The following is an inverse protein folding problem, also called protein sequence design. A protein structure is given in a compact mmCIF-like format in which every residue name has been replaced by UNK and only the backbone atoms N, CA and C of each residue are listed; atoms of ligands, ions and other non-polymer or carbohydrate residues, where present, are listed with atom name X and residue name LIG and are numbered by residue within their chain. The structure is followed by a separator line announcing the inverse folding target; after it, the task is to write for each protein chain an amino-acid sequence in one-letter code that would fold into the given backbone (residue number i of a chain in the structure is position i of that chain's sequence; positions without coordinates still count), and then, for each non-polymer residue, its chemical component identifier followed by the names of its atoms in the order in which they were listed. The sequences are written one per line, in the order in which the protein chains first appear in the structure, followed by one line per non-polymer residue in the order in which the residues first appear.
data_IF_327913710662
#
_entry.id   IF_327913710662
#
_cell.length_a   1.000
_cell.length_b   1.000
_cell.length_c   1.000
_cell.angle_alpha   90.00
_cell.angle_beta   90.00
_cell.angle_gamma   90.00
#
_symmetry.space_group_name_H-M   'P 1'
#
loop_
_entity.id
_entity.type
_entity.pdbx_description
1 polymer ?
#
# COMPACT_ATOMS: atom_id res chain seq x y z
N UNK A 1 -6.58 38.54 19.29
CA UNK A 1 -6.59 39.19 18.52
C UNK A 1 -6.04 38.46 17.43
N UNK A 2 -6.32 37.21 16.55
CA UNK A 2 -6.02 36.24 15.63
C UNK A 2 -6.42 36.79 14.53
N UNK A 3 -5.62 37.51 13.43
CA UNK A 3 -5.57 37.71 11.96
C UNK A 3 -6.53 36.21 11.16
N UNK A 4 -7.96 36.03 11.15
CA UNK A 4 -8.16 35.51 10.17
C UNK A 4 -8.14 36.50 8.74
N UNK A 5 -6.81 36.18 8.12
CA UNK A 5 -6.82 36.42 6.81
C UNK A 5 -7.12 35.54 6.23
N UNK A 6 -7.75 35.31 5.21
CA UNK A 6 -9.08 34.49 4.53
C UNK A 6 -7.45 34.34 3.05
N UNK A 7 -6.83 33.44 3.43
CA UNK A 7 -6.37 33.21 2.00
C UNK A 7 -6.76 31.97 1.29
N UNK A 8 -8.06 32.66 0.55
CA UNK A 8 -8.59 31.80 -0.43
C UNK A 8 -7.64 31.70 -1.76
N UNK A 9 -7.38 29.82 -2.05
CA UNK A 9 -6.45 29.22 -3.19
C UNK A 9 -7.39 29.60 -4.67
N UNK A 10 -6.49 30.62 -5.40
CA UNK A 10 -7.27 30.76 -6.71
C UNK A 10 -7.05 29.51 -7.45
N UNK A 11 -7.82 29.03 -8.19
CA UNK A 11 -7.58 27.95 -9.00
C UNK A 11 -7.99 29.01 -10.53
N UNK A 12 -7.65 28.31 -11.99
CA UNK A 12 -7.49 28.17 -13.16
C UNK A 12 -8.57 26.74 -13.22
N UNK A 13 -9.60 27.40 -13.62
CA UNK A 13 -10.21 25.81 -14.49
C UNK A 13 -10.10 26.00 -16.14
N UNK A 14 -11.00 24.83 -16.33
CA UNK A 14 -10.70 24.10 -17.57
C UNK A 14 -11.49 25.11 -18.58
N UNK A 15 -12.23 25.88 -18.26
CA UNK A 15 -13.19 26.39 -18.97
C UNK A 15 -12.61 28.01 -19.28
N UNK A 16 -11.24 28.18 -18.55
CA UNK A 16 -9.99 29.57 -18.09
C UNK A 16 -10.56 30.22 -17.06
N UNK A 17 -11.74 30.04 -15.86
CA UNK A 17 -12.14 30.92 -14.90
C UNK A 17 -11.57 30.75 -14.16
N UNK A 18 -11.14 32.39 -13.67
CA UNK A 18 -10.26 32.07 -12.49
C UNK A 18 -11.31 32.12 -11.06
N UNK A 19 -11.38 31.40 -9.78
CA UNK A 19 -12.17 31.24 -8.79
C UNK A 19 -11.54 31.02 -7.76
N UNK A 20 -12.25 30.89 -6.53
CA UNK A 20 -11.56 30.31 -4.93
C UNK A 20 -11.79 28.76 -5.39
N UNK A 21 -10.81 27.90 -5.05
CA UNK A 21 -10.98 26.83 -4.86
C UNK A 21 -11.51 25.90 -4.07
N UNK A 22 -12.40 24.97 -4.22
CA UNK A 22 -13.74 24.29 -3.33
C UNK A 22 -12.94 23.26 -2.79
N UNK A 23 -12.60 23.59 -1.54
CA UNK A 23 -11.91 21.79 -0.78
C UNK A 23 -13.07 20.79 -0.77
N UNK A 24 -14.36 21.48 -0.45
CA UNK A 24 -15.51 20.34 -0.78
C UNK A 24 -15.64 19.26 -1.18
N UNK A 25 -15.43 20.36 -2.22
CA UNK A 25 -15.69 19.44 -3.56
C UNK A 25 -14.67 18.25 -4.13
N UNK A 26 -13.46 19.12 -3.44
CA UNK A 26 -12.03 18.10 -3.75
C UNK A 26 -12.28 17.15 -2.16
N UNK A 27 -13.21 17.35 -1.55
CA UNK A 27 -12.83 15.91 -0.50
C UNK A 27 -14.46 15.16 -0.76
N UNK A 28 -15.19 15.51 -1.44
CA UNK A 28 -16.07 14.55 -1.92
C UNK A 28 -16.01 13.80 -2.89
N UNK A 29 -15.23 14.32 -3.60
CA UNK A 29 -14.25 13.58 -5.20
C UNK A 29 -12.96 12.28 -5.02
N UNK A 30 -12.73 12.83 -3.36
CA UNK A 30 -11.19 12.29 -2.70
C UNK A 30 -11.93 10.67 -2.26
N UNK A 31 -13.43 11.06 -1.16
CA UNK A 31 -14.27 10.41 -0.51
C UNK A 31 -14.34 9.23 -2.18
N UNK A 32 -15.58 9.81 -2.78
CA UNK A 32 -16.09 8.79 -3.87
C UNK A 32 -14.85 7.87 -4.43
N UNK A 33 -13.32 8.51 -4.30
CA UNK A 33 -12.19 7.65 -4.63
C UNK A 33 -11.86 6.58 -3.54
N UNK A 34 -12.40 6.84 -2.31
CA UNK A 34 -12.03 5.93 -1.50
C UNK A 34 -12.93 4.85 -1.82
N UNK A 35 -14.39 5.19 -1.45
CA UNK A 35 -15.14 4.16 -1.70
C UNK A 35 -15.01 3.36 -2.74
N UNK A 36 -14.68 3.67 -3.90
CA UNK A 36 -14.39 2.84 -5.51
C UNK A 36 -13.24 1.89 -4.68
N UNK A 37 -12.25 2.13 -4.14
CA UNK A 37 -11.17 1.09 -3.65
C UNK A 37 -11.64 0.02 -2.80
N UNK A 38 -12.58 0.47 -2.28
CA UNK A 38 -13.29 -0.29 -0.89
C UNK A 38 -12.95 -0.01 0.24
N UNK A 39 -12.43 1.32 0.17
CA UNK A 39 -11.97 2.06 1.75
C UNK A 39 -13.22 3.01 2.13
N UNK A 40 -13.88 2.75 3.12
CA UNK A 40 -15.02 3.93 3.50
C UNK A 40 -14.95 4.68 4.84
N UNK A 41 -13.85 5.32 4.68
CA UNK A 41 -12.96 5.75 6.01
C UNK A 41 -13.54 7.68 5.23
N UNK A 42 -14.15 8.19 5.62
CA UNK A 42 -15.05 9.55 5.25
C UNK A 42 -13.17 10.63 5.65
N UNK A 43 -12.90 10.40 7.11
CA UNK A 43 -11.96 11.12 7.79
C UNK A 43 -10.54 11.20 7.15
N UNK A 44 -10.49 9.72 6.11
CA UNK A 44 -9.20 9.83 5.45
C UNK A 44 -9.09 11.18 4.20
N UNK A 45 -10.55 11.15 3.70
CA UNK A 45 -10.75 11.87 2.90
C UNK A 45 -10.54 13.68 3.63
N UNK A 46 -11.09 13.33 4.45
CA UNK A 46 -10.67 14.64 4.95
C UNK A 46 -9.26 15.13 5.34
N UNK A 47 -8.63 14.77 6.39
CA UNK A 47 -7.19 14.17 6.33
C UNK A 47 -6.58 15.06 5.09
N UNK A 48 -6.31 14.48 4.06
CA UNK A 48 -6.03 14.15 2.85
C UNK A 48 -6.44 15.71 2.34
N UNK A 49 -7.73 16.11 2.44
CA UNK A 49 -8.17 17.35 2.00
C UNK A 49 -7.84 18.87 2.76
N UNK A 50 -7.27 18.54 4.15
CA UNK A 50 -7.17 19.48 4.72
C UNK A 50 -5.30 19.83 4.55
N UNK A 51 -4.44 18.30 4.67
CA UNK A 51 -3.24 18.58 3.96
C UNK A 51 -2.85 19.01 3.09
N UNK A 52 -3.84 19.10 1.80
CA UNK A 52 -3.68 19.79 0.67
C UNK A 52 -3.97 20.82 0.95
N UNK A 53 -5.16 21.01 1.09
CA UNK A 53 -5.18 23.05 1.58
C UNK A 53 -4.24 23.31 2.09
N UNK A 54 -3.58 23.01 3.73
CA UNK A 54 -2.81 23.99 4.28
C UNK A 54 -1.28 23.94 3.00
N UNK A 55 -1.08 22.89 2.28
CA UNK A 55 -0.11 23.19 1.46
C UNK A 55 -0.08 23.67 0.56
N UNK A 56 -1.06 23.61 -0.17
CA UNK A 56 -1.62 25.54 -0.75
C UNK A 56 -1.75 26.68 -0.43
N UNK A 57 -2.35 26.70 0.84
CA UNK A 57 -2.60 28.11 1.22
C UNK A 57 -0.81 28.75 1.74
N UNK A 58 -0.19 27.73 1.83
CA UNK A 58 0.80 28.45 2.18
C UNK A 58 2.02 28.80 0.90
N UNK A 59 1.76 27.77 -0.11
CA UNK A 59 2.81 27.87 -1.49
C UNK A 59 1.38 29.71 -1.98
N UNK A 60 0.24 29.91 -1.92
CA UNK A 60 -0.77 30.57 -2.22
C UNK A 60 -0.13 31.86 -1.37
N UNK A 61 0.20 31.77 -0.95
CA UNK A 61 0.38 33.17 0.33
C UNK A 61 1.71 33.97 -0.40
N UNK A 62 2.23 33.45 -1.33
CA UNK A 62 3.18 34.01 -2.25
C UNK A 62 2.51 34.64 -3.39
N UNK A 63 1.54 34.37 -3.79
CA UNK A 63 0.40 34.83 -4.57
C UNK A 63 0.44 34.22 -6.14
N UNK A 64 0.95 32.93 -5.71
CA UNK A 64 0.81 31.80 -6.80
C UNK A 64 -0.82 31.32 -6.89
N UNK A 65 -0.82 31.18 -8.10
CA UNK A 65 -1.88 30.81 -8.93
C UNK A 65 -1.99 29.40 -9.36
N UNK A 66 -2.96 28.48 -9.42
CA UNK A 66 -2.72 27.23 -9.70
C UNK A 66 -3.75 26.61 -10.67
N UNK A 67 -3.51 25.83 -11.42
CA UNK A 67 -4.70 24.65 -12.36
C UNK A 67 -5.15 23.66 -11.70
N UNK A 68 -6.58 23.86 -11.63
CA UNK A 68 -7.25 22.46 -11.18
C UNK A 68 -6.55 20.99 -11.76
N UNK A 69 -5.87 20.94 -12.75
CA UNK A 69 -4.70 20.10 -13.08
C UNK A 69 -3.60 19.90 -12.14
N UNK A 70 -3.16 20.77 -11.52
CA UNK A 70 -1.88 21.07 -11.03
C UNK A 70 -2.37 20.59 -9.72
N UNK A 71 -3.50 20.84 -8.91
CA UNK A 71 -3.98 20.27 -8.06
C UNK A 71 -4.06 19.32 -7.94
N UNK A 72 -5.19 18.59 -8.97
CA UNK A 72 -5.15 16.82 -9.11
C UNK A 72 -3.73 16.36 -8.95
N UNK A 73 -3.13 16.78 -9.61
CA UNK A 73 -1.67 16.10 -9.88
C UNK A 73 -0.60 15.91 -8.35
N UNK A 74 -1.20 17.28 -6.93
CA UNK A 74 -0.75 17.40 -6.08
C UNK A 74 -1.47 16.10 -5.05
N UNK A 75 -2.84 16.20 -5.17
CA UNK A 75 -3.41 15.32 -4.53
C UNK A 75 -3.27 13.83 -4.86
N UNK A 76 -3.03 13.27 -6.26
CA UNK A 76 -2.54 11.92 -6.70
C UNK A 76 -1.23 12.11 -5.75
N UNK A 77 -0.40 12.44 -5.86
CA UNK A 77 0.90 12.43 -5.06
C UNK A 77 0.89 12.27 -3.89
N UNK A 78 0.03 13.00 -2.78
CA UNK A 78 -0.04 12.86 -1.65
C UNK A 78 -0.33 11.26 -1.47
N UNK A 79 -1.10 10.67 -2.35
CA UNK A 79 -2.07 9.65 -2.14
C UNK A 79 -1.58 8.44 -2.23
N UNK A 80 0.04 8.58 -3.57
CA UNK A 80 0.93 7.63 -3.43
C UNK A 80 1.92 8.13 -2.54
N UNK A 81 2.62 9.03 -1.70
CA UNK A 81 3.54 9.37 -0.52
C UNK A 81 2.45 8.81 0.71
N UNK A 82 1.57 8.54 0.40
CA UNK A 82 0.79 8.45 2.04
C UNK A 82 0.43 6.44 1.87
N UNK A 83 1.03 6.64 0.62
CA UNK A 83 0.87 4.48 0.72
C UNK A 83 -0.91 3.89 0.71
N UNK A 84 -1.10 4.67 -0.52
CA UNK A 84 -2.43 4.79 -1.21
C UNK A 84 -2.62 5.03 -2.86
N UNK A 85 -1.46 4.02 -3.67
CA UNK A 85 -1.37 4.30 -4.70
C UNK A 85 -2.62 4.26 -5.53
N UNK A 86 -3.42 3.05 -5.27
CA UNK A 86 -4.36 2.65 -5.82
C UNK A 86 -6.16 3.52 -5.60
N UNK A 87 -6.11 4.48 -4.80
CA UNK A 87 -6.66 5.33 -4.21
C UNK A 87 -6.24 6.56 -5.05
N UNK A 88 -5.31 6.86 -5.34
CA UNK A 88 -4.39 7.41 -6.23
C UNK A 88 -4.70 7.62 -8.15
N UNK A 89 -4.56 6.19 -8.36
CA UNK A 89 -5.14 5.56 -9.69
C UNK A 89 -6.62 5.78 -9.80
N UNK A 90 -7.39 5.31 -9.20
CA UNK A 90 -8.50 5.36 -9.03
C UNK A 90 -9.05 7.15 -9.51
N UNK A 91 -8.72 8.11 -8.22
CA UNK A 91 -8.29 9.33 -8.69
C UNK A 91 -8.24 10.32 -9.71
N UNK A 92 -6.99 9.10 -10.28
CA UNK A 92 -6.48 10.29 -11.69
C UNK A 92 -7.96 9.54 -12.75
N UNK A 93 -7.85 8.47 -12.96
CA UNK A 93 -9.06 8.02 -13.64
C UNK A 93 -10.61 8.90 -13.66
N UNK A 94 -10.70 8.93 -13.03
CA UNK A 94 -12.11 9.97 -12.40
C UNK A 94 -12.14 11.27 -12.64
N UNK A 95 -11.22 12.07 -12.74
CA UNK A 95 -10.64 13.40 -12.43
C UNK A 95 -9.91 13.85 -13.95
N UNK A 96 -9.66 12.88 -14.66
CA UNK A 96 -8.79 12.81 -16.11
C UNK A 96 -7.90 13.37 -15.96
N UNK A 97 -6.86 13.18 -14.94
CA UNK A 97 -5.56 13.78 -14.30
C UNK A 97 -4.51 13.28 -15.34
N UNK A 98 -4.01 14.37 -16.19
CA UNK A 98 -3.45 13.96 -16.94
C UNK A 98 -1.90 13.51 -16.51
N UNK A 99 -1.52 12.00 -16.61
CA UNK A 99 -0.04 11.85 -15.99
C UNK A 99 0.97 12.46 -17.11
N UNK A 100 1.86 13.23 -16.36
CA UNK A 100 2.55 13.73 -17.48
C UNK A 100 4.04 12.95 -17.87
N UNK A 101 3.75 11.88 -18.35
CA UNK A 101 4.50 10.78 -18.39
C UNK A 101 5.60 11.42 -19.98
N UNK A 102 7.32 11.60 -19.29
CA UNK A 102 7.88 12.48 -19.84
C UNK A 102 8.71 11.31 -20.94
N UNK A 103 8.74 11.27 -22.24
CA UNK A 103 10.21 10.66 -22.84
C UNK A 103 11.55 10.95 -22.28
N UNK A 104 12.03 9.49 -22.09
CA UNK A 104 13.65 9.88 -21.51
C UNK A 104 14.06 10.41 -22.26
N UNK A 105 14.24 11.12 -22.78
CA UNK A 105 15.16 12.41 -22.99
C UNK A 105 16.85 13.07 -22.27
N UNK A 106 17.89 13.19 -23.24
CA UNK A 106 18.59 13.77 -21.77
C UNK A 106 18.53 14.99 -21.54
N UNK A 107 17.89 16.43 -22.30
CA UNK A 107 17.64 17.31 -22.14
C UNK A 107 16.74 17.85 -21.36
N UNK A 108 15.93 16.80 -21.34
CA UNK A 108 14.49 17.09 -20.31
C UNK A 108 14.97 15.90 -18.91
N UNK A 109 15.06 15.13 -18.72
CA UNK A 109 15.79 14.15 -17.81
C UNK A 109 17.02 15.05 -17.06
N UNK A 110 17.69 15.98 -17.84
CA UNK A 110 18.47 16.65 -17.14
C UNK A 110 17.82 18.08 -16.18
N UNK A 111 17.58 18.44 -17.28
CA UNK A 111 16.39 19.50 -16.67
C UNK A 111 15.60 19.36 -15.44
N UNK A 112 14.81 18.35 -15.18
CA UNK A 112 14.34 17.58 -14.44
C UNK A 112 15.30 17.92 -13.16
N UNK A 113 16.04 16.63 -13.52
CA UNK A 113 16.99 16.61 -12.33
C UNK A 113 17.76 18.11 -11.37
N UNK A 114 18.07 19.01 -12.35
CA UNK A 114 19.08 19.80 -12.25
C UNK A 114 17.54 20.94 -11.29
N UNK A 115 16.62 21.36 -11.71
CA UNK A 115 15.88 22.14 -11.57
C UNK A 115 15.25 21.28 -9.81
N UNK A 116 15.23 20.15 -9.11
CA UNK A 116 14.89 19.23 -8.45
C UNK A 116 15.53 19.34 -7.13
N UNK A 117 16.85 19.08 -8.06
CA UNK A 117 18.24 18.44 -7.02
C UNK A 117 19.52 18.91 -6.86
N UNK A 118 19.44 20.23 -7.63
CA UNK A 118 20.42 21.81 -7.27
C UNK A 118 21.47 21.00 -7.77
N UNK A 119 21.82 19.66 -8.39
CA UNK A 119 23.03 19.06 -9.54
C UNK A 119 23.32 20.48 -10.84
N UNK A 120 24.42 20.06 -11.17
CA UNK A 120 24.96 21.10 -12.12
C UNK A 120 26.05 20.48 -12.91
N UNK A 121 26.94 20.35 -13.65
CA UNK A 121 27.95 20.30 -14.70
C UNK A 121 27.67 18.33 -14.59
N UNK A 122 29.38 18.24 -14.82
CA UNK A 122 29.58 16.88 -14.98
C UNK A 122 28.67 15.92 -14.42
N UNK A 123 28.70 15.73 -12.79
CA UNK A 123 27.91 15.29 -12.17
C UNK A 123 26.50 14.83 -12.38
N UNK A 124 25.66 15.81 -13.03
CA UNK A 124 24.35 15.70 -13.77
C UNK A 124 24.16 15.60 -14.89
N UNK A 125 25.36 15.36 -15.76
CA UNK A 125 24.97 14.52 -17.25
C UNK A 125 25.30 12.98 -16.74
N UNK A 126 26.33 12.76 -15.96
CA UNK A 126 26.59 11.48 -15.42
C UNK A 126 25.50 10.71 -15.15
N UNK A 127 24.67 11.25 -14.12
CA UNK A 127 23.07 11.03 -13.12
C UNK A 127 22.44 10.98 -14.17
N UNK A 128 22.25 11.86 -15.32
CA UNK A 128 20.87 11.67 -16.22
C UNK A 128 21.18 10.77 -17.48
N UNK A 129 22.36 10.22 -17.66
CA UNK A 129 23.01 8.99 -18.46
C UNK A 129 22.52 7.70 -17.94
N UNK A 130 22.84 7.57 -16.37
CA UNK A 130 22.32 6.68 -15.76
C UNK A 130 21.26 6.25 -15.87
N UNK A 131 20.64 7.31 -15.40
CA UNK A 131 18.72 7.32 -15.43
C UNK A 131 18.22 6.81 -16.98
N UNK A 132 18.32 7.42 -17.82
CA UNK A 132 18.48 7.06 -19.25
C UNK A 132 19.09 5.49 -19.37
N UNK A 133 19.30 5.04 -19.07
CA UNK A 133 19.96 3.71 -19.13
C UNK A 133 18.94 2.80 -18.33
N UNK A 134 18.76 2.87 -17.01
CA UNK A 134 17.76 2.46 -16.65
C UNK A 134 16.53 2.39 -16.90
N UNK A 135 16.04 3.47 -17.60
CA UNK A 135 14.35 3.55 -18.32
C UNK A 135 14.95 2.24 -19.27
N UNK A 136 15.96 2.71 -19.85
CA UNK A 136 15.87 1.89 -21.45
C UNK A 136 15.84 0.38 -21.13
N UNK A 137 17.03 -0.30 -20.08
CA UNK A 137 16.70 -1.20 -19.50
C UNK A 137 15.57 -2.09 -18.73
N UNK A 138 14.90 -1.49 -18.40
CA UNK A 138 13.50 -1.57 -18.18
C UNK A 138 12.50 -1.55 -18.82
N UNK A 139 12.96 -1.23 -20.33
CA UNK A 139 11.32 -0.75 -21.57
C UNK A 139 10.47 -0.28 -21.12
N UNK A 140 11.34 1.07 -20.64
CA UNK A 140 9.99 1.84 -20.62
C UNK A 140 10.26 3.12 -21.63
N UNK A 141 9.51 2.61 -22.41
CA UNK A 141 9.12 4.00 -23.61
C UNK A 141 8.72 5.31 -23.10
N UNK A 142 8.18 4.92 -21.64
CA UNK A 142 7.84 7.00 -21.24
C UNK A 142 7.96 6.50 -19.33
N UNK A 143 8.37 7.59 -18.67
CA UNK A 143 8.32 7.42 -17.36
C UNK A 143 7.84 8.55 -16.83
N UNK A 144 7.59 8.56 -15.46
CA UNK A 144 6.95 10.13 -14.53
C UNK A 144 8.36 11.09 -14.01
N UNK A 145 7.94 11.82 -13.73
CA UNK A 145 9.23 12.84 -13.42
C UNK A 145 9.46 12.38 -12.26
N UNK A 146 8.85 12.03 -11.22
CA UNK A 146 8.77 11.35 -9.79
C UNK A 146 9.50 10.28 -9.97
N UNK A 147 9.44 8.86 -10.66
CA UNK A 147 10.62 7.85 -11.22
C UNK A 147 11.91 8.78 -10.96
N UNK A 148 12.04 9.46 -12.39
CA UNK A 148 13.24 10.14 -12.99
C UNK A 148 13.79 10.55 -11.49
N UNK A 149 13.66 11.21 -10.91
CA UNK A 149 13.95 12.13 -9.38
C UNK A 149 14.47 11.12 -8.77
N UNK A 150 13.64 9.98 -8.12
CA UNK A 150 13.91 8.60 -7.30
C UNK A 150 15.34 8.24 -7.77
N UNK A 151 15.34 7.61 -9.27
CA UNK A 151 16.45 7.30 -9.77
C UNK A 151 17.41 8.02 -9.53
N UNK A 152 17.69 9.23 -9.96
CA UNK A 152 18.62 10.58 -9.52
C UNK A 152 18.84 10.52 -8.09
N UNK A 153 17.69 10.35 -7.40
CA UNK A 153 18.41 10.33 -6.05
C UNK A 153 19.33 9.37 -5.43
N UNK A 154 18.51 7.80 -5.56
CA UNK A 154 19.07 6.61 -5.73
C UNK A 154 21.23 6.87 -6.33
N UNK A 155 20.94 6.93 -7.58
CA UNK A 155 22.18 7.86 -8.35
C UNK A 155 23.51 8.37 -7.43
N UNK A 156 22.36 9.72 -6.93
CA UNK A 156 23.84 10.60 -5.92
C UNK A 156 23.99 9.82 -5.01
N UNK A 157 22.88 9.41 -4.63
CA UNK A 157 23.12 8.76 -2.82
C UNK A 157 24.15 7.54 -2.69
N UNK A 158 24.11 7.16 -4.16
CA UNK A 158 24.93 5.17 -4.50
C UNK A 158 26.24 5.81 -5.13
N UNK A 159 25.98 7.25 -5.47
CA UNK A 159 27.67 7.80 -6.15
C UNK A 159 28.88 7.75 -5.84
N UNK A 160 28.62 7.74 -4.13
CA UNK A 160 30.04 7.62 -3.17
C UNK A 160 30.78 6.40 -3.10
N UNK A 161 30.53 5.42 -3.80
CA UNK A 161 31.30 3.98 -3.42
C UNK A 161 31.20 3.24 -5.08
N UNK A 162 31.71 3.64 -6.10
CA UNK A 162 31.45 2.22 -7.59
C UNK A 162 32.15 2.98 -7.86
N UNK A 163 33.83 3.33 -8.00
CA UNK A 163 35.38 3.16 -8.04
C UNK A 163 36.42 1.87 -7.70
N UNK A 164 34.97 0.35 -7.37
CA UNK A 164 35.57 -0.53 -7.12
C UNK A 164 35.19 -1.40 -7.59
N UNK A 165 34.47 -1.43 -8.78
CA UNK A 165 33.85 -2.46 -9.81
C UNK A 165 34.97 -3.31 -10.18
N UNK A 166 35.51 -4.04 -9.63
CA UNK A 166 36.57 -4.61 -9.94
C UNK A 166 35.88 -6.22 -9.92
N UNK A 167 34.97 -6.65 -11.42
CA UNK A 167 34.46 -7.63 -11.40
C UNK A 167 34.98 -9.02 -10.72
N UNK A 168 35.28 -9.39 -9.68
CA UNK A 168 35.30 -10.20 -8.52
C UNK A 168 33.68 -11.13 -9.34
N UNK A 169 34.39 -12.45 -9.34
CA UNK A 169 32.48 -13.33 -9.29
C UNK A 169 32.22 -13.61 -7.83
N UNK A 170 31.22 -12.33 -7.30
CA UNK A 170 30.96 -12.87 -5.84
C UNK A 170 29.69 -13.67 -6.47
N UNK A 171 30.28 -15.22 -5.77
CA UNK A 171 28.76 -15.73 -5.77
C UNK A 171 27.73 -15.47 -4.37
N UNK A 172 26.91 -14.33 -4.92
CA UNK A 172 26.16 -14.12 -4.33
C UNK A 172 24.82 -15.03 -4.51
N UNK A 173 25.08 -16.04 -3.98
CA UNK A 173 23.66 -17.32 -4.22
C UNK A 173 22.51 -16.60 -3.53
N UNK A 174 21.71 -15.81 -4.72
CA UNK A 174 20.30 -15.87 -4.83
C UNK A 174 19.70 -14.38 -5.00
N UNK A 175 19.18 -14.80 -6.33
CA UNK A 175 18.98 -13.12 -6.68
C UNK A 175 17.34 -12.81 -6.59
N UNK A 176 16.93 -13.63 -5.97
CA UNK A 176 15.19 -13.31 -5.59
C UNK A 176 15.37 -12.18 -4.48
N UNK A 177 14.06 -11.55 -4.97
CA UNK A 177 13.61 -10.45 -3.99
C UNK A 177 13.01 -11.15 -2.47
N UNK A 178 12.65 -12.28 -2.38
CA UNK A 178 11.96 -12.84 -1.30
C UNK A 178 12.53 -13.44 -0.68
N UNK A 179 12.68 -13.37 0.73
CA UNK A 179 13.32 -14.67 1.85
C UNK A 179 12.76 -15.68 1.99
N UNK A 180 11.21 -15.63 2.08
CA UNK A 180 10.58 -17.01 2.34
C UNK A 180 9.48 -16.97 1.15
N UNK A 181 9.37 -17.18 0.20
CA UNK A 181 8.06 -17.41 -0.63
C UNK A 181 6.72 -18.34 -0.24
N UNK A 182 5.83 -18.09 -0.43
CA UNK A 182 4.40 -18.42 0.07
C UNK A 182 3.87 -19.96 -0.44
N UNK A 183 4.46 -20.71 -1.79
CA UNK A 183 5.00 -21.92 -1.77
C UNK A 183 5.34 -22.74 -0.64
N UNK A 184 6.91 -22.46 -0.32
CA UNK A 184 7.27 -23.02 0.31
C UNK A 184 6.79 -23.43 2.08
N UNK A 185 6.13 -21.52 2.56
CA UNK A 185 5.23 -22.36 3.82
C UNK A 185 4.19 -22.94 3.69
N UNK A 186 3.23 -23.03 2.04
CA UNK A 186 2.40 -24.04 2.02
C UNK A 186 3.12 -25.44 1.80
N UNK A 187 3.90 -25.69 1.51
CA UNK A 187 4.51 -26.85 1.43
C UNK A 187 5.29 -27.28 3.27
N UNK A 188 5.24 -26.27 4.02
CA UNK A 188 5.66 -26.97 5.29
C UNK A 188 4.64 -26.80 6.12
N UNK A 189 3.45 -26.76 5.57
CA UNK A 189 2.27 -27.09 6.59
C UNK A 189 1.69 -28.23 6.46
N UNK A 190 0.63 -28.66 7.38
CA UNK A 190 0.05 -30.36 7.58
C UNK A 190 -1.22 -29.90 6.74
N UNK A 191 -1.32 -31.05 5.90
CA UNK A 191 -2.28 -31.41 4.81
C UNK A 191 -3.70 -30.66 5.50
N UNK A 192 -4.28 -30.42 6.10
CA UNK A 192 -5.24 -29.80 6.89
C UNK A 192 -5.31 -28.56 6.38
N UNK A 193 -4.61 -28.04 6.69
CA UNK A 193 -4.51 -26.66 6.61
C UNK A 193 -4.08 -26.30 4.84
N UNK A 194 -3.12 -27.12 4.13
CA UNK A 194 -3.62 -27.29 2.99
C UNK A 194 -4.41 -27.06 2.09
N UNK A 195 -5.67 -28.11 2.58
CA UNK A 195 -6.49 -27.98 2.31
C UNK A 195 -7.48 -26.62 2.68
N UNK A 196 -7.37 -25.74 3.89
CA UNK A 196 -7.92 -24.78 3.86
C UNK A 196 -7.61 -23.61 2.73
N UNK A 197 -5.96 -23.56 2.36
CA UNK A 197 -5.49 -22.50 1.30
C UNK A 197 -5.95 -22.38 0.18
N UNK A 198 -6.26 -24.40 -0.20
CA UNK A 198 -6.58 -25.02 -1.60
C UNK A 198 -8.04 -24.23 -1.87
N UNK A 199 -8.72 -24.85 -0.85
CA UNK A 199 -10.03 -23.76 -0.99
C UNK A 199 -10.35 -22.48 -0.90
N UNK A 200 -9.42 -21.56 -1.03
CA UNK A 200 -9.17 -20.28 -0.79
C UNK A 200 -10.30 -19.89 0.86
N UNK A 201 -10.10 -20.38 1.80
CA UNK A 201 -10.33 -19.87 2.80
C UNK A 201 -9.43 -19.45 3.69
N UNK A 202 -8.24 -19.57 3.15
CA UNK A 202 -6.63 -18.83 3.96
C UNK A 202 -5.38 -18.16 2.52
N UNK A 203 -5.14 -17.62 2.55
CA UNK A 203 -4.47 -17.13 1.96
C UNK A 203 -2.88 -16.79 2.80
N UNK A 204 -1.71 -16.66 2.05
CA UNK A 204 -0.10 -16.42 2.50
C UNK A 204 0.15 -15.04 1.49
N UNK A 205 0.89 -14.40 2.26
CA UNK A 205 1.81 -13.73 1.24
C UNK A 205 3.67 -14.01 1.52
N UNK A 206 4.03 -13.82 0.28
CA UNK A 206 5.28 -14.25 0.43
C UNK A 206 6.00 -13.11 1.40
N UNK A 207 7.53 -12.96 1.91
CA UNK A 207 8.10 -12.74 3.13
C UNK A 207 8.81 -12.06 2.19
N UNK A 208 8.44 -10.54 2.09
CA UNK A 208 10.09 -9.89 0.97
C UNK A 208 10.65 -8.96 2.07
N UNK A 209 12.51 -9.43 1.00
CA UNK A 209 13.31 -8.75 2.08
C UNK A 209 13.12 -7.04 2.29
N UNK A 210 12.83 -6.40 1.48
CA UNK A 210 12.64 -4.73 1.73
C UNK A 210 11.53 -4.50 2.79
N UNK A 211 10.47 -5.50 3.28
CA UNK A 211 9.37 -5.54 4.63
C UNK A 211 9.24 -7.35 4.72
N UNK A 212 10.31 -7.46 5.36
CA UNK A 212 10.12 -8.93 6.38
C UNK A 212 8.32 -8.76 7.86
N UNK A 213 7.54 -9.30 6.83
CA UNK A 213 6.35 -9.33 7.60
C UNK A 213 5.78 -10.53 6.56
N UNK A 214 5.04 -11.15 7.23
CA UNK A 214 3.66 -12.45 6.84
C UNK A 214 2.71 -11.60 7.13
N UNK A 215 2.07 -11.52 5.62
CA UNK A 215 0.26 -11.33 6.06
C UNK A 215 -0.63 -12.33 5.70
N UNK A 216 -1.23 -13.09 6.35
CA UNK A 216 -2.17 -13.78 6.49
C UNK A 216 -3.94 -13.09 6.20
N UNK A 217 -4.82 -13.95 4.98
CA UNK A 217 -5.74 -12.76 4.64
C UNK A 217 -6.77 -14.37 5.33
N UNK A 218 -7.66 -14.07 5.96
CA UNK A 218 -8.85 -15.23 6.15
C UNK A 218 -9.75 -14.43 5.13
N UNK A 219 -10.44 -15.54 4.18
CA UNK A 219 -11.80 -14.95 3.46
C UNK A 219 -12.79 -15.75 4.24
N UNK A 220 -13.54 -14.83 4.82
CA UNK A 220 -15.11 -15.38 5.66
C UNK A 220 -15.80 -16.23 5.04
N UNK A 221 -16.37 -15.24 3.63
CA UNK A 221 -17.05 -16.40 2.82
C UNK A 221 -16.66 -17.48 2.62
N UNK A 222 -15.85 -17.15 2.35
CA UNK A 222 -14.89 -18.85 1.37
C UNK A 222 -14.47 -19.93 2.20
N UNK A 223 -14.36 -19.22 3.93
CA UNK A 223 -14.35 -20.30 4.80
C UNK A 223 -15.23 -21.13 5.48
N UNK A 224 -16.67 -20.54 5.23
CA UNK A 224 -18.04 -20.79 5.58
C UNK A 224 -18.50 -21.58 5.04
N UNK A 225 -18.41 -21.42 3.02
CA UNK A 225 -18.52 -22.49 2.13
C UNK A 225 -17.59 -23.67 2.48
N UNK A 226 -16.56 -23.51 2.44
CA UNK A 226 -15.95 -24.88 2.76
C UNK A 226 -16.09 -25.47 3.91
N UNK A 227 -16.67 -25.00 4.83
CA UNK A 227 -17.33 -26.07 6.50
C UNK A 227 -18.91 -26.05 6.16
N UNK A 228 -19.42 -25.36 5.14
CA UNK A 228 -20.82 -25.88 5.21
C UNK A 228 -21.83 -25.61 5.48
N UNK A 229 -21.07 -24.13 6.23
CA UNK A 229 -21.94 -23.47 7.53
C UNK A 229 -23.23 -23.31 6.56
N UNK A 230 -24.24 -23.75 7.49
CA UNK A 230 -26.16 -23.24 7.28
C UNK A 230 -26.17 -21.67 7.25
N UNK A 231 -26.58 -20.91 6.40
CA UNK A 231 -27.26 -19.93 6.62
C UNK A 231 -27.79 -19.31 7.70
N UNK A 232 -27.84 -18.08 8.05
CA UNK A 232 -28.07 -17.55 9.58
C UNK A 232 -27.26 -18.47 10.38
N UNK A 233 -25.47 -18.09 10.00
CA UNK A 233 -25.20 -18.35 11.21
C UNK A 233 -25.09 -17.82 12.27
N UNK A 234 -24.88 -18.44 13.78
CA UNK A 234 -24.91 -17.85 14.66
C UNK A 234 -23.03 -17.73 15.27
N UNK A 235 -22.95 -16.94 15.94
CA UNK A 235 -21.52 -16.68 16.96
C UNK A 235 -21.02 -18.28 17.60
N UNK A 236 -22.38 -18.75 18.26
CA UNK A 236 -21.45 -20.60 18.25
C UNK A 236 -21.72 -21.13 17.02
N UNK A 237 -22.38 -21.45 16.11
CA UNK A 237 -21.82 -22.10 15.16
C UNK A 237 -20.93 -21.86 14.25
N UNK A 238 -20.15 -20.51 14.42
CA UNK A 238 -18.73 -20.55 13.53
C UNK A 238 -17.64 -21.17 14.46
N UNK A 239 -17.24 -21.24 16.03
CA UNK A 239 -16.27 -21.51 16.43
C UNK A 239 -15.48 -22.89 16.28
N UNK A 240 -16.32 -23.51 15.24
CA UNK A 240 -15.56 -25.16 14.93
C UNK A 240 -14.98 -24.54 14.08
N UNK A 241 -15.27 -23.96 12.38
CA UNK A 241 -15.05 -23.19 11.67
C UNK A 241 -13.54 -22.19 12.25
N UNK A 242 -13.75 -21.32 13.21
CA UNK A 242 -12.35 -20.50 13.74
C UNK A 242 -11.61 -21.06 14.30
N UNK A 243 -11.45 -22.54 15.38
CA UNK A 243 -10.83 -23.15 15.89
C UNK A 243 -9.89 -23.82 14.52
N UNK A 244 -10.70 -24.22 13.59
CA UNK A 244 -9.80 -24.71 12.43
C UNK A 244 -9.16 -23.91 11.19
N UNK A 245 -9.58 -22.84 11.28
CA UNK A 245 -8.76 -21.88 11.04
C UNK A 245 -7.92 -20.98 11.51
N UNK A 246 -7.87 -21.09 12.93
CA UNK A 246 -6.97 -20.23 13.75
C UNK A 246 -5.93 -21.23 13.88
N UNK A 247 -6.21 -22.72 14.15
CA UNK A 247 -4.68 -23.65 13.89
C UNK A 247 -4.11 -23.65 12.58
N UNK A 248 -4.53 -23.12 11.63
CA UNK A 248 -4.03 -23.38 10.25
C UNK A 248 -2.95 -21.98 10.05
N UNK A 249 -3.90 -20.80 10.70
CA UNK A 249 -3.00 -19.35 10.79
C UNK A 249 -1.63 -19.50 11.69
N UNK A 250 -1.77 -20.42 12.80
CA UNK A 250 -0.75 -20.51 13.73
C UNK A 250 -0.16 -21.52 12.83
N UNK A 251 -0.48 -22.52 12.45
CA UNK A 251 0.63 -23.02 11.67
C UNK A 251 1.42 -22.43 10.32
N UNK A 252 0.79 -21.83 9.74
CA UNK A 252 1.42 -20.70 8.73
C UNK A 252 2.52 -19.95 8.99
N UNK A 253 1.98 -19.16 10.61
CA UNK A 253 2.76 -18.64 11.27
C UNK A 253 4.42 -19.18 11.39
N UNK A 254 4.33 -19.95 12.26
CA UNK A 254 5.56 -20.84 12.86
C UNK A 254 6.46 -21.43 11.67
N UNK A 255 5.77 -21.94 10.57
CA UNK A 255 6.14 -22.66 9.53
C UNK A 255 6.74 -21.06 8.80
N UNK A 256 6.33 -20.14 8.59
CA UNK A 256 6.74 -19.36 7.99
C UNK A 256 8.18 -18.42 9.16
N UNK A 257 7.85 -18.53 10.12
CA UNK A 257 8.76 -17.90 11.35
C UNK A 257 10.42 -18.88 10.75
N UNK A 258 10.19 -20.14 10.95
CA UNK A 258 10.90 -21.12 10.81
C UNK A 258 12.10 -21.18 9.71
N UNK A 259 11.27 -21.10 8.66
CA UNK A 259 11.43 -20.64 7.19
C UNK A 259 12.71 -19.44 7.23
N UNK A 260 11.89 -18.26 7.75
CA UNK A 260 12.62 -17.33 7.67
C UNK A 260 13.89 -17.34 8.47
N UNK A 261 13.97 -17.80 10.08
CA UNK A 261 15.17 -18.17 10.77
C UNK A 261 15.94 -18.87 10.17
N UNK A 262 15.57 -19.60 9.01
CA UNK A 262 16.94 -20.13 8.40
C UNK A 262 17.38 -19.99 7.13
N UNK A 263 16.29 -18.51 6.83
CA UNK A 263 17.18 -17.88 6.14
C UNK A 263 18.49 -16.67 6.32
N UNK A 264 17.55 -16.21 7.67
CA UNK A 264 19.16 -15.31 8.45
C UNK A 264 19.97 -15.80 8.90
N UNK A 265 19.80 -16.84 9.36
CA UNK A 265 21.17 -17.78 9.68
C UNK A 265 22.10 -18.50 8.54
N UNK A 266 21.35 -18.63 7.84
CA UNK A 266 22.22 -19.05 6.39
C UNK A 266 22.82 -17.52 6.04
N UNK A 267 22.64 -16.73 6.41
CA UNK A 267 23.00 -15.34 5.67
C UNK A 267 23.96 -14.38 6.97
N UNK A 268 23.93 -15.01 8.05
CA UNK A 268 24.89 -15.10 9.33
C UNK A 268 24.28 -13.97 10.37
N UNK A 269 22.91 -13.65 10.17
CA UNK A 269 22.31 -12.84 11.34
C UNK A 269 21.96 -14.12 12.56
N UNK A 270 22.63 -13.21 13.76
CA UNK A 270 22.29 -13.96 15.36
C UNK A 270 20.49 -14.12 15.23
N UNK A 271 20.10 -14.99 15.19
CA UNK A 271 18.54 -14.90 15.50
C UNK A 271 18.00 -14.82 16.85
N UNK A 272 18.49 -13.95 17.22
CA UNK A 272 17.80 -13.74 19.05
C UNK A 272 17.18 -12.47 18.48
N UNK A 273 17.31 -11.67 17.53
CA UNK A 273 16.59 -10.32 16.96
C UNK A 273 15.26 -10.14 16.58
N UNK A 274 15.81 -11.07 15.35
CA UNK A 274 14.37 -11.22 14.15
C UNK A 274 12.96 -11.65 14.15
N UNK A 275 12.26 -10.84 15.29
CA UNK A 275 10.86 -11.59 15.00
C UNK A 275 9.92 -11.09 13.70
N UNK A 276 9.87 -12.49 13.06
CA UNK A 276 9.15 -12.37 11.88
C UNK A 276 7.29 -11.55 11.91
N UNK A 277 7.23 -10.25 11.95
CA UNK A 277 5.97 -9.51 12.09
C UNK A 277 4.94 -10.35 11.69
N UNK A 278 3.47 -10.60 12.16
CA UNK A 278 2.30 -11.76 11.52
C UNK A 278 1.09 -11.23 11.27
N UNK A 279 0.62 -10.15 10.29
CA UNK A 279 -0.53 -9.94 10.11
C UNK A 279 -1.76 -10.32 9.95
N UNK A 280 -2.68 -10.59 10.76
CA UNK A 280 -3.98 -11.58 9.98
C UNK A 280 -5.17 -10.51 10.01
N UNK A 281 -5.76 -10.75 8.23
CA UNK A 281 -6.64 -9.83 7.54
C UNK A 281 -7.90 -10.69 7.33
N UNK A 282 -9.14 -10.07 7.77
CA UNK A 282 -10.25 -10.39 7.75
C UNK A 282 -10.98 -9.98 6.27
N UNK A 283 -11.13 -11.05 5.34
CA UNK A 283 -11.56 -10.59 3.61
C UNK A 283 -13.04 -11.22 3.41
N UNK A 284 -13.15 -10.65 2.55
CA UNK A 284 -15.37 -10.85 1.99
C UNK A 284 -16.26 -10.99 3.45
N UNK A 285 -15.80 -10.06 4.25
CA UNK A 285 -16.89 -9.64 5.55
C UNK A 285 -17.80 -9.15 5.00
N UNK A 286 -18.17 -8.29 4.17
CA UNK A 286 -19.50 -7.95 3.29
C UNK A 286 -20.52 -9.04 2.50
N UNK A 287 -19.68 -9.81 1.96
CA UNK A 287 -20.10 -11.04 1.35
C UNK A 287 -20.55 -11.97 2.44
N UNK A 288 -20.09 -12.21 3.48
CA UNK A 288 -19.86 -13.21 4.52
C UNK A 288 -21.26 -12.54 5.73
N UNK A 289 -21.69 -11.20 5.67
CA UNK A 289 -22.52 -10.90 6.46
C UNK A 289 -23.88 -11.17 5.92
N UNK A 290 -23.86 -10.78 4.20
CA UNK A 290 -25.60 -10.49 3.79
C UNK A 290 -25.95 -12.31 3.48
N UNK A 291 -24.68 -13.30 3.33
CA UNK A 291 -24.83 -14.58 2.78
C UNK A 291 -25.06 -15.45 3.76
N UNK A 292 -24.59 -15.25 5.01
CA UNK A 292 -24.79 -16.47 6.10
C UNK A 292 -25.24 -15.62 7.96
N UNK A 293 -24.86 -14.23 7.59
CA UNK A 293 -25.08 -13.49 9.33
C UNK A 293 -26.87 -12.98 8.87
N UNK A 294 -27.48 -12.44 7.27
CA UNK A 294 -28.73 -12.27 7.04
C UNK A 294 -28.75 -10.79 7.29
N UNK A 295 -27.48 -9.70 7.65
CA UNK A 295 -27.57 -8.77 7.64
C UNK A 295 -26.62 -8.10 6.48
N UNK A 296 -27.10 -6.75 6.36
CA UNK A 296 -26.35 -6.16 5.56
C UNK A 296 -25.08 -5.61 6.54
N UNK A 297 -23.61 -5.11 5.48
CA UNK A 297 -22.62 -4.55 5.93
C UNK A 297 -23.20 -3.07 5.52
N UNK A 298 -23.17 -2.29 6.68
CA UNK A 298 -22.18 -1.87 7.82
C UNK A 298 -23.06 -2.39 9.30
N UNK A 299 -24.15 -2.42 9.14
CA UNK A 299 -25.37 -3.47 10.13
C UNK A 299 -24.45 -4.53 11.39
N UNK A 300 -23.98 -5.18 10.37
CA UNK A 300 -23.19 -6.38 11.04
C UNK A 300 -22.05 -6.25 11.57
N UNK A 301 -21.46 -5.08 11.73
CA UNK A 301 -19.58 -4.66 12.44
C UNK A 301 -19.70 -5.18 13.61
N UNK A 302 -20.87 -5.40 14.60
CA UNK A 302 -20.45 -5.74 16.28
C UNK A 302 -20.15 -7.10 15.78
N UNK A 303 -21.49 -7.91 15.22
CA UNK A 303 -21.26 -9.51 15.44
C UNK A 303 -20.05 -10.13 14.60
N UNK A 304 -19.99 -9.03 13.29
CA UNK A 304 -18.50 -9.55 12.41
C UNK A 304 -17.03 -9.27 13.67
N UNK A 305 -17.16 -8.10 14.25
CA UNK A 305 -16.19 -7.72 14.97
C UNK A 305 -16.41 -8.44 16.54
N UNK A 306 -17.69 -9.00 16.93
CA UNK A 306 -16.82 -10.03 18.20
C UNK A 306 -16.68 -11.57 17.78
N UNK A 307 -17.02 -11.58 16.44
CA UNK A 307 -16.41 -12.87 15.58
C UNK A 307 -14.67 -12.63 15.77
N UNK A 308 -14.77 -11.71 15.42
CA UNK A 308 -12.92 -11.40 14.90
C UNK A 308 -11.91 -11.65 16.16
N UNK A 309 -12.72 -10.32 17.44
CA UNK A 309 -12.35 -10.43 19.01
C UNK A 309 -12.34 -12.08 19.32
N UNK A 310 -12.87 -13.23 18.90
CA UNK A 310 -12.94 -14.74 18.98
C UNK A 310 -11.77 -15.23 18.48
N UNK A 311 -11.86 -15.30 17.32
CA UNK A 311 -10.78 -15.16 16.72
C UNK A 311 -9.68 -15.34 16.75
N UNK A 312 -9.24 -13.96 17.42
CA UNK A 312 -8.23 -13.15 17.79
C UNK A 312 -7.36 -14.03 19.10
N UNK A 313 -8.32 -14.53 20.32
CA UNK A 313 -8.57 -15.61 21.06
C UNK A 313 -8.02 -16.53 20.88
N UNK A 314 -8.02 -17.17 19.90
CA UNK A 314 -7.31 -18.47 19.03
C UNK A 314 -6.32 -18.62 18.77
N UNK A 315 -5.66 -17.44 18.37
CA UNK A 315 -4.66 -16.99 17.93
C UNK A 315 -2.98 -17.03 19.03
N UNK A 316 -2.51 -17.84 18.33
CA UNK A 316 -0.88 -18.13 19.19
C UNK A 316 0.44 -17.26 18.50
N UNK A 317 0.94 -16.57 19.63
CA UNK A 317 2.24 -15.41 19.46
C UNK A 317 1.30 -14.55 19.22
N UNK A 318 2.14 -13.46 18.83
CA UNK A 318 2.14 -11.78 18.39
C UNK A 318 1.59 -11.98 16.94
N UNK A 319 0.55 -12.32 16.89
CA UNK A 319 -0.14 -12.24 15.48
C UNK A 319 -0.90 -10.91 15.79
N UNK A 320 -0.63 -9.75 14.71
CA UNK A 320 -1.66 -8.76 14.90
C UNK A 320 -2.77 -8.87 14.01
N UNK A 321 -3.63 -8.85 14.22
CA UNK A 321 -5.12 -8.84 14.18
C UNK A 321 -5.72 -7.32 13.31
N UNK A 322 -5.19 -7.27 11.87
CA UNK A 322 -5.78 -5.82 11.79
C UNK A 322 -7.29 -5.51 12.22
N UNK A 323 -7.60 -4.27 12.79
CA UNK A 323 -8.65 -4.12 13.10
C UNK A 323 -9.65 -3.90 11.92
N UNK A 324 -10.96 -4.40 12.10
CA UNK A 324 -12.49 -3.86 11.49
C UNK A 324 -12.40 -2.21 11.17
N UNK A 325 -12.70 -1.99 10.06
CA UNK A 325 -12.86 -1.15 9.61
C UNK A 325 -14.10 0.12 10.60
N UNK A 326 -13.38 0.43 11.41
CA UNK A 326 -14.96 1.36 12.95
C UNK A 326 -15.28 2.01 12.09
N UNK A 327 -16.93 2.30 12.10
CA UNK A 327 -18.07 2.83 11.61
C UNK A 327 -17.76 3.78 13.07
N UNK A 328 -18.27 5.04 13.18
CA UNK A 328 -18.67 6.08 14.37
C UNK A 328 -19.79 6.22 13.90
N UNK A 329 -20.83 6.00 14.59
CA UNK A 329 -22.02 6.15 14.21
C UNK A 329 -22.35 7.48 14.67
N UNK A 330 -22.32 8.52 13.40
CA UNK A 330 -23.07 9.26 13.76
C UNK A 330 -24.27 9.86 14.00
#
# INVERSE_FOLDING_TARGET
MINLSSSAVIAVYDDGTRRSFEFDELQSRLYQSCLSCGINDGSFAEDITLSVEYVLKKISAGGRIFTVSEINSFVVRMLEEAGYPEIGENFTIRNKVRRIDVKPDLELISGIISKHLGIEGDELQAISRKVISSCEMLGMEKASPSLVLELARHYRENAIDLKSLSLGPRNMKSQSPWCVRSDEIIASVSFETRKLVTAGALTSSHVSRLFPSLKIDMNLASSAGYFALEKQVTELAILPCFQSCATGINEIAVAARGLYGNYLGSNGYDGADAQLPVFLRLNEIAAFSEGYLCSKWPESHVCVGEMAAMLAGMLEGDIAVRELPSFNKS
#
